data_IF_065387958119
#
_entry.id   IF_065387958119
#
_cell.length_a   1.000
_cell.length_b   1.000
_cell.length_c   1.000
_cell.angle_alpha   90.00
_cell.angle_beta   90.00
_cell.angle_gamma   90.00
#
_symmetry.space_group_name_H-M   'P 1'
#
loop_
_entity.id
_entity.type
_entity.pdbx_description
1 polymer ?
#
# COMPACT_ATOMS: atom_id res chain seq x y z
N UNK A 1 23.79 31.01 10.94
CA UNK A 1 22.87 30.88 11.19
C UNK A 1 22.51 29.65 10.75
N UNK A 2 22.45 28.51 11.10
CA UNK A 2 22.19 26.71 10.23
C UNK A 2 20.84 26.68 10.17
N UNK A 3 20.53 27.22 8.65
CA UNK A 3 19.16 26.59 7.91
C UNK A 3 18.24 25.46 8.65
N UNK A 4 17.44 25.39 9.30
CA UNK A 4 16.65 24.52 9.60
C UNK A 4 16.13 23.81 8.70
N UNK A 5 16.27 22.78 7.38
CA UNK A 5 15.77 21.81 6.35
C UNK A 5 14.59 20.94 7.07
N UNK A 6 13.22 21.72 7.96
CA UNK A 6 12.37 20.98 8.00
C UNK A 6 11.90 20.26 7.10
N UNK A 7 12.27 18.93 6.69
CA UNK A 7 12.07 18.36 6.03
C UNK A 7 10.65 18.16 6.30
N UNK A 8 9.74 18.00 5.77
CA UNK A 8 8.06 17.98 5.66
C UNK A 8 8.17 16.52 6.05
N UNK A 9 7.66 15.73 6.98
CA UNK A 9 7.67 14.27 7.41
C UNK A 9 6.87 13.79 6.58
N UNK A 10 6.48 12.62 5.47
CA UNK A 10 4.93 12.40 4.52
C UNK A 10 4.19 11.82 6.03
N UNK A 11 4.84 11.68 6.93
CA UNK A 11 3.97 11.16 7.97
C UNK A 11 4.13 11.85 9.36
N UNK A 12 2.82 12.56 10.13
CA UNK A 12 2.67 13.16 11.17
C UNK A 12 2.97 12.61 12.43
N UNK A 13 3.97 12.58 13.51
CA UNK A 13 4.12 12.09 14.73
C UNK A 13 3.12 11.08 15.56
N UNK A 14 1.84 12.11 15.49
CA UNK A 14 0.62 11.31 15.94
C UNK A 14 0.25 10.16 14.88
N UNK A 15 0.31 10.00 13.84
CA UNK A 15 -0.49 9.26 12.78
C UNK A 15 0.64 8.08 12.80
N UNK A 16 2.53 8.49 13.02
CA UNK A 16 2.71 7.19 12.64
C UNK A 16 2.60 6.39 14.48
N UNK A 17 2.94 6.84 15.33
CA UNK A 17 2.09 5.46 16.49
C UNK A 17 1.14 4.99 16.37
N UNK A 18 -0.29 5.88 15.41
CA UNK A 18 -1.49 4.87 15.20
C UNK A 18 -0.93 3.59 14.22
N UNK A 19 -0.76 4.20 13.50
CA UNK A 19 -0.23 3.16 12.11
C UNK A 19 0.82 1.77 12.53
N UNK A 20 1.83 2.16 12.96
CA UNK A 20 2.73 0.93 13.88
C UNK A 20 1.89 0.35 14.75
N UNK A 21 0.93 0.64 15.27
CA UNK A 21 0.31 -0.18 16.08
C UNK A 21 -1.15 -0.88 15.26
N UNK A 22 -1.57 -0.60 14.25
CA UNK A 22 -2.69 -0.62 13.49
C UNK A 22 -1.52 -1.83 12.60
N UNK A 23 -0.86 -2.10 12.23
CA UNK A 23 0.13 -2.81 11.34
C UNK A 23 0.76 -3.93 12.17
N UNK A 24 0.83 -3.63 13.18
CA UNK A 24 1.60 -5.21 14.57
C UNK A 24 -0.07 -5.62 14.30
N UNK A 25 -0.79 -5.36 14.74
CA UNK A 25 -2.59 -5.83 14.96
C UNK A 25 -2.97 -6.58 14.26
N UNK A 26 -3.00 -6.12 12.65
CA UNK A 26 -3.47 -6.54 11.50
C UNK A 26 -3.52 -5.98 10.00
N UNK A 27 -2.75 -5.09 9.83
CA UNK A 27 -2.34 -4.54 8.64
C UNK A 27 -3.47 -3.08 9.10
N UNK A 28 -2.83 -2.08 7.57
CA UNK A 28 -3.12 -0.65 7.34
C UNK A 28 -3.24 -0.75 5.83
N UNK A 29 -4.11 0.13 5.53
CA UNK A 29 -4.26 1.17 4.29
C UNK A 29 -4.29 2.49 4.55
N UNK A 30 -3.06 3.50 4.46
CA UNK A 30 -3.45 4.70 4.82
C UNK A 30 -2.80 5.60 3.74
N UNK A 31 -3.80 6.51 3.45
CA UNK A 31 -2.99 7.64 1.98
C UNK A 31 -2.76 8.90 3.06
N UNK A 32 -1.04 8.83 3.26
CA UNK A 32 0.00 9.93 3.75
C UNK A 32 -0.64 11.31 3.08
N UNK A 33 -1.24 11.18 1.91
CA UNK A 33 -1.93 12.78 1.21
C UNK A 33 -2.66 13.48 1.64
N UNK A 34 -3.77 12.08 1.97
CA UNK A 34 -5.50 12.58 2.26
C UNK A 34 -5.92 12.53 4.16
N UNK A 35 -4.57 12.13 4.78
CA UNK A 35 -4.31 11.78 6.47
C UNK A 35 -5.18 10.87 6.81
N UNK A 36 -6.02 9.60 5.99
CA UNK A 36 -6.86 9.14 5.65
C UNK A 36 -5.97 7.80 5.89
N UNK A 37 -7.06 6.81 6.90
CA UNK A 37 -7.22 5.51 6.78
C UNK A 37 -8.67 4.38 6.33
N UNK A 38 -8.06 4.25 5.62
CA UNK A 38 -9.36 3.41 4.62
C UNK A 38 -9.83 2.21 5.19
N UNK A 39 -9.52 1.80 6.55
CA UNK A 39 -9.97 0.58 7.37
C UNK A 39 -11.43 0.63 7.10
N UNK A 40 -12.03 -0.30 7.17
CA UNK A 40 -13.89 -0.04 7.23
C UNK A 40 -14.43 0.66 6.34
N UNK A 41 -13.65 0.88 5.20
CA UNK A 41 -14.31 1.88 4.17
C UNK A 41 -14.74 0.84 2.94
N UNK A 42 -16.26 1.58 2.15
CA UNK A 42 -16.45 0.75 0.62
C UNK A 42 -15.14 0.52 -0.38
N UNK A 43 -13.97 0.48 0.04
CA UNK A 43 -13.08 0.41 -1.24
C UNK A 43 -12.06 -1.03 -0.78
N UNK A 44 -11.44 -1.20 -1.94
CA UNK A 44 -10.83 -2.49 -2.20
C UNK A 44 -9.26 -2.16 -1.93
N UNK A 45 -8.13 -2.33 -1.30
CA UNK A 45 -7.03 -2.25 -1.30
C UNK A 45 -6.33 -3.36 -2.46
N UNK A 46 -5.15 -2.78 -3.82
CA UNK A 46 -4.49 -3.61 -4.65
C UNK A 46 -3.25 -2.88 -4.51
N UNK A 47 -2.22 -3.90 -4.54
CA UNK A 47 -0.66 -3.08 -4.52
C UNK A 47 -0.33 -3.35 -5.77
N UNK A 48 -0.37 -2.13 -6.67
CA UNK A 48 0.23 -2.76 -8.33
C UNK A 48 1.60 -2.35 -8.52
N UNK A 49 2.19 -2.38 -7.97
CA UNK A 49 3.72 -2.07 -7.24
C UNK A 49 4.35 -3.12 -7.30
N UNK A 50 4.59 -4.17 -7.51
CA UNK A 50 5.39 -5.19 -6.67
C UNK A 50 6.71 -5.30 -6.87
N UNK A 51 7.62 -4.18 -7.35
CA UNK A 51 8.73 -3.74 -7.45
C UNK A 51 9.28 -2.76 -5.83
N UNK A 52 7.50 -2.46 -5.72
CA UNK A 52 7.71 -1.39 -4.22
C UNK A 52 7.83 -1.61 -2.95
N UNK A 53 7.21 -3.40 -3.05
CA UNK A 53 7.53 -4.03 -2.16
C UNK A 53 8.28 -4.42 -1.22
N UNK A 54 8.08 -3.97 0.32
CA UNK A 54 9.27 -4.20 1.45
C UNK A 54 8.71 -5.45 2.15
N UNK A 55 9.82 -6.21 2.07
CA UNK A 55 9.51 -7.23 3.88
C UNK A 55 10.67 -7.20 4.48
N UNK A 56 9.88 -6.64 6.28
CA UNK A 56 11.04 -7.01 7.11
C UNK A 56 10.76 -8.38 8.11
N UNK A 57 12.09 -8.67 8.40
CA UNK A 57 11.72 -9.21 9.64
C UNK A 57 11.27 -8.39 10.98
N UNK A 58 10.28 -8.85 11.46
CA UNK A 58 9.77 -8.64 13.11
C UNK A 58 8.77 -7.52 12.68
N UNK A 59 8.38 -7.16 13.77
CA UNK A 59 7.04 -6.24 14.24
C UNK A 59 7.59 -4.69 13.42
N UNK A 60 6.56 -3.81 12.89
CA UNK A 60 7.07 -2.88 12.51
C UNK A 60 7.31 -2.00 13.43
N UNK A 61 8.56 -0.64 13.27
CA UNK A 61 9.08 0.17 14.04
C UNK A 61 8.54 1.71 13.28
N UNK A 62 8.38 2.79 14.08
CA UNK A 62 8.30 4.24 13.19
C UNK A 62 9.20 4.11 12.31
N UNK A 63 10.62 3.72 12.42
CA UNK A 63 11.55 4.17 11.29
C UNK A 63 11.46 3.19 10.31
N UNK A 64 10.84 1.89 10.12
CA UNK A 64 10.27 1.41 9.22
C UNK A 64 9.45 2.42 7.95
N UNK A 65 8.47 2.60 8.34
CA UNK A 65 7.36 3.47 8.23
C UNK A 65 7.74 4.61 7.65
N UNK A 66 8.46 5.00 8.01
CA UNK A 66 8.93 6.77 7.61
C UNK A 66 10.01 6.43 6.46
N UNK A 67 10.82 5.07 6.37
CA UNK A 67 12.05 5.17 5.67
C UNK A 67 11.04 4.55 4.65
N UNK A 68 10.34 3.76 4.59
CA UNK A 68 9.32 3.10 3.42
C UNK A 68 8.36 4.33 2.86
N UNK A 69 7.88 5.17 3.64
CA UNK A 69 7.04 6.30 3.03
C UNK A 69 8.04 6.97 2.38
N UNK A 70 9.08 7.69 2.94
CA UNK A 70 9.97 8.47 1.86
C UNK A 70 10.72 7.98 0.76
N UNK A 71 10.70 6.88 0.91
CA UNK A 71 11.34 5.57 -0.50
C UNK A 71 10.42 6.34 -1.31
N UNK A 72 9.14 5.92 -0.86
CA UNK A 72 7.88 5.97 -2.01
C UNK A 72 7.24 7.27 -2.47
N UNK A 73 7.54 8.34 -2.02
CA UNK A 73 7.25 9.30 -1.59
C UNK A 73 6.83 10.16 -3.01
N UNK A 74 7.22 9.54 -4.12
CA UNK A 74 6.67 9.86 -6.09
C UNK A 74 5.48 9.26 -5.74
N UNK A 75 5.05 8.11 -5.01
CA UNK A 75 3.77 7.54 -5.39
C UNK A 75 2.72 8.46 -4.24
N UNK A 76 3.12 8.19 -3.12
CA UNK A 76 2.25 8.34 -1.67
C UNK A 76 1.68 10.07 -2.48
N UNK A 77 2.40 10.82 -2.97
CA UNK A 77 2.16 12.21 -3.27
C UNK A 77 1.64 12.39 -4.32
N UNK A 78 1.45 11.13 -5.10
CA UNK A 78 0.34 10.88 -6.23
C UNK A 78 -1.21 10.54 -6.16
N UNK A 79 -1.55 10.46 -4.48
CA UNK A 79 -2.35 9.74 -3.60
C UNK A 79 -2.57 8.35 -3.47
N UNK A 80 -1.61 7.77 -3.94
CA UNK A 80 -1.16 6.04 -3.55
C UNK A 80 -1.59 5.92 -1.51
N UNK A 81 -1.44 4.69 -1.05
CA UNK A 81 -1.63 4.20 0.71
C UNK A 81 -0.01 3.47 0.36
N UNK A 82 -0.14 3.73 1.81
CA UNK A 82 0.82 2.64 2.44
C UNK A 82 -0.12 1.77 2.78
N UNK A 83 0.37 0.58 2.04
CA UNK A 83 -0.75 -0.95 2.23
C UNK A 83 0.76 -1.59 3.63
N UNK A 84 0.22 -2.20 4.32
CA UNK A 84 1.08 -3.01 5.51
C UNK A 84 0.15 -4.06 5.92
N UNK A 85 0.71 -5.29 6.43
CA UNK A 85 0.14 -6.05 7.36
C UNK A 85 1.47 -6.64 8.29
N UNK A 86 0.99 -7.44 9.51
CA UNK A 86 2.32 -8.34 9.89
C UNK A 86 1.33 -9.98 9.76
N UNK A 87 3.01 -10.39 9.42
CA UNK A 87 2.11 -12.04 9.26
C UNK A 87 2.51 -12.68 10.76
N UNK A 88 1.94 -13.04 11.80
CA UNK A 88 2.17 -13.76 12.82
C UNK A 88 2.89 -15.20 12.21
N UNK A 89 2.62 -15.54 11.75
CA UNK A 89 3.62 -16.71 11.54
C UNK A 89 4.43 -17.20 10.79
N UNK A 90 4.91 -15.77 9.68
CA UNK A 90 6.24 -16.20 9.43
C UNK A 90 7.02 -14.93 10.38
N UNK A 91 6.69 -13.90 11.14
CA UNK A 91 7.40 -12.88 11.55
C UNK A 91 7.63 -11.90 11.26
N UNK A 92 6.66 -11.87 9.78
CA UNK A 92 7.33 -10.77 8.56
C UNK A 92 6.45 -9.71 8.46
N UNK A 93 6.86 -8.46 8.13
CA UNK A 93 5.93 -7.06 7.89
C UNK A 93 5.92 -6.85 6.76
N UNK A 94 4.99 -6.54 5.87
CA UNK A 94 4.80 -6.54 4.35
C UNK A 94 4.56 -5.33 4.17
N UNK A 95 5.03 -4.16 3.44
CA UNK A 95 4.87 -3.40 3.17
C UNK A 95 4.47 -2.73 1.67
N UNK A 96 3.80 -2.08 0.77
CA UNK A 96 3.05 -2.26 -0.17
C UNK A 96 3.00 -0.65 -0.77
N UNK A 97 3.04 -0.34 -1.82
CA UNK A 97 2.49 0.98 -2.02
C UNK A 97 0.91 0.42 -2.95
N UNK A 98 -0.34 0.62 -2.02
CA UNK A 98 -1.45 0.33 -2.42
C UNK A 98 -2.16 1.38 -3.12
N UNK A 99 -3.07 1.22 -4.16
CA UNK A 99 -4.40 1.94 -4.66
C UNK A 99 -5.56 1.54 -4.19
N UNK A 100 -6.21 2.30 -3.89
CA UNK A 100 -7.72 2.29 -3.02
C UNK A 100 -8.68 2.40 -3.78
N UNK A 101 -9.44 1.46 -4.40
CA UNK A 101 -10.31 1.19 -5.25
C UNK A 101 -11.82 1.32 -5.36
N UNK A 102 -12.98 1.72 -5.53
CA UNK A 102 -14.03 1.94 -5.05
C UNK A 102 -14.78 -0.26 -5.04
N UNK A 103 -15.43 -0.49 -4.31
CA UNK A 103 -15.85 -2.10 -4.74
C UNK A 103 -16.63 -2.07 -5.76
N UNK A 104 -17.28 -0.89 -6.07
CA UNK A 104 -18.11 -0.83 -7.59
C UNK A 104 -17.15 -1.02 -8.93
N UNK A 105 -16.04 -1.10 -8.43
CA UNK A 105 -14.78 -1.74 -9.85
C UNK A 105 -14.35 -2.41 -9.45
N UNK A 106 -14.98 -3.73 -8.76
CA UNK A 106 -14.08 -4.77 -8.29
C UNK A 106 -13.76 -6.13 -9.19
N UNK A 107 -13.71 -5.81 -10.29
CA UNK A 107 -13.56 -6.45 -12.28
C UNK A 107 -11.90 -5.60 -12.23
N UNK A 108 -12.03 -4.09 -12.22
CA UNK A 108 -11.41 -3.78 -12.32
C UNK A 108 -10.03 -3.58 -11.95
N UNK A 109 -10.50 -3.84 -10.89
CA UNK A 109 -9.49 -3.82 -9.32
C UNK A 109 -8.60 -5.38 -9.22
N UNK A 110 -9.39 -6.26 -9.44
CA UNK A 110 -9.11 -7.90 -10.08
C UNK A 110 -8.11 -7.61 -11.22
N UNK A 111 -8.71 -7.01 -11.68
CA UNK A 111 -7.69 -6.83 -13.47
C UNK A 111 -5.84 -6.03 -13.06
N UNK A 112 -6.45 -5.25 -12.40
CA UNK A 112 -5.18 -4.09 -12.00
C UNK A 112 -4.16 -5.85 -11.23
N UNK A 113 -4.68 -6.14 -10.25
CA UNK A 113 -3.48 -6.76 -9.22
C UNK A 113 -3.24 -8.27 -10.43
N UNK A 114 -4.41 -8.50 -11.12
CA UNK A 114 -3.63 -9.86 -12.13
C UNK A 114 -2.29 -9.18 -13.03
N UNK A 115 -2.57 -7.76 -13.81
CA UNK A 115 -1.51 -7.12 -14.20
C UNK A 115 -0.13 -7.10 -13.49
N UNK A 116 -0.29 -6.80 -12.05
CA UNK A 116 0.75 -7.10 -11.18
C UNK A 116 1.34 -8.26 -10.39
N UNK A 117 0.98 -9.47 -11.00
CA UNK A 117 1.29 -10.97 -10.63
C UNK A 117 0.57 -10.67 -9.08
N UNK A 118 -0.20 -9.88 -8.43
CA UNK A 118 -0.40 -10.30 -6.86
C UNK A 118 -1.16 -11.11 -6.46
N UNK A 119 -1.33 -12.15 -5.51
CA UNK A 119 -2.27 -13.19 -4.87
C UNK A 119 -3.38 -13.02 -4.69
N UNK A 120 -3.33 -12.07 -3.43
CA UNK A 120 -4.86 -11.27 -2.99
C UNK A 120 -4.50 -9.80 -2.72
N UNK A 121 -5.63 -9.14 -3.10
CA UNK A 121 -5.75 -7.89 -2.63
C UNK A 121 -6.94 -8.04 -1.40
N UNK A 122 -7.40 -7.02 -0.54
CA UNK A 122 -8.40 -6.70 0.52
C UNK A 122 -9.66 -5.69 0.39
N UNK A 123 -10.37 -6.17 0.72
CA UNK A 123 -11.76 -5.58 1.19
C UNK A 123 -11.79 -5.06 1.99
N UNK A 124 -11.88 -3.60 1.90
CA UNK A 124 -11.48 -2.99 3.62
C UNK A 124 -12.60 -2.92 4.14
N UNK A 125 -13.88 -3.48 3.85
CA UNK A 125 -15.27 -3.10 4.51
C UNK A 125 -15.51 -4.19 4.65
N UNK A 126 -15.41 -5.78 3.95
CA UNK A 126 -15.46 -6.76 4.95
C UNK A 126 -14.39 -8.16 5.61
N UNK A 127 -13.09 -6.95 5.56
CA UNK A 127 -11.76 -7.58 6.17
C UNK A 127 -11.83 -9.03 5.58
N UNK A 128 -11.79 -9.40 4.09
CA UNK A 128 -11.46 -9.96 3.18
C UNK A 128 -10.61 -10.19 2.25
N UNK A 129 -9.70 -10.93 2.04
CA UNK A 129 -8.57 -11.49 1.09
C UNK A 129 -9.67 -11.42 -0.46
N UNK A 130 -9.60 -10.85 -1.39
CA UNK A 130 -9.78 -11.04 -2.91
C UNK A 130 -8.83 -11.69 -3.54
N UNK A 131 -9.47 -13.04 -4.14
CA UNK A 131 -8.20 -13.37 -4.97
C UNK A 131 -8.05 -12.85 -6.48
N UNK A 132 -6.73 -12.07 -6.70
CA UNK A 132 -6.75 -11.07 -8.11
C UNK A 132 -5.90 -12.70 -8.97
N UNK A 133 -5.46 -13.51 -8.87
CA UNK A 133 -5.04 -14.50 -9.48
C UNK A 133 -3.64 -14.52 -10.53
N UNK A 134 -3.07 -13.99 -8.89
CA UNK A 134 -1.46 -13.83 -9.81
C UNK A 134 -0.67 -14.73 -8.56
N UNK A 135 0.40 -15.26 -8.69
CA UNK A 135 1.49 -16.19 -7.80
C UNK A 135 2.10 -15.42 -6.41
N UNK A 136 2.06 -14.12 -6.42
CA UNK A 136 2.69 -13.62 -5.45
C UNK A 136 4.68 -12.84 -6.48
N UNK A 137 5.15 -13.78 -7.29
CA UNK A 137 6.10 -13.83 -7.18
C UNK A 137 6.40 -12.37 -8.48
N UNK A 138 7.27 -11.53 -8.01
CA UNK A 138 7.71 -10.86 -8.87
C UNK A 138 8.60 -11.12 -9.59
N UNK A 139 8.43 -10.82 -10.91
CA UNK A 139 9.68 -10.76 -12.46
C UNK A 139 9.19 -9.85 -12.87
N UNK A 140 9.86 -9.40 -14.19
CA UNK A 140 9.66 -7.72 -14.62
C UNK A 140 8.96 -8.57 -15.98
N UNK A 141 9.18 -9.96 -16.29
CA UNK A 141 8.39 -10.40 -17.20
C UNK A 141 6.91 -11.18 -17.08
N UNK A 142 6.59 -11.32 -15.50
CA UNK A 142 5.07 -11.79 -15.17
C UNK A 142 4.01 -10.48 -15.04
N UNK A 143 4.81 -9.20 -14.96
CA UNK A 143 3.84 -8.39 -14.55
C UNK A 143 4.05 -7.20 -16.09
N UNK A 144 2.99 -6.55 -16.11
CA UNK A 144 2.28 -5.45 -17.08
C UNK A 144 3.65 -4.41 -16.41
N UNK A 145 4.53 -3.43 -17.80
CA UNK A 145 5.48 -2.47 -17.45
C UNK A 145 4.61 -1.81 -16.12
N UNK A 146 5.78 -0.79 -15.83
CA UNK A 146 5.39 0.07 -14.71
C UNK A 146 4.39 1.04 -14.63
N UNK A 147 4.70 2.16 -16.02
CA UNK A 147 3.79 2.93 -16.41
C UNK A 147 2.48 2.73 -16.77
N UNK A 148 2.59 1.56 -17.56
CA UNK A 148 1.11 1.30 -17.35
C UNK A 148 0.23 0.60 -16.41
N UNK A 149 0.93 0.38 -15.45
CA UNK A 149 -0.29 0.13 -14.11
C UNK A 149 -0.06 1.28 -13.30
N UNK A 150 0.20 2.26 -13.07
CA UNK A 150 0.77 3.49 -13.16
C UNK A 150 -0.51 4.10 -13.95
N UNK A 151 -0.66 4.34 -14.66
CA UNK A 151 -1.61 4.92 -15.90
C UNK A 151 -3.15 4.34 -14.97
N UNK A 152 -3.20 3.01 -15.26
CA UNK A 152 -4.38 2.04 -14.97
C UNK A 152 -5.00 2.52 -13.53
N UNK A 153 -3.77 2.29 -12.45
CA UNK A 153 -4.40 2.69 -11.12
C UNK A 153 -4.26 4.06 -11.22
N UNK A 154 -3.98 5.19 -11.44
CA UNK A 154 -4.80 6.53 -11.40
C UNK A 154 -5.84 6.64 -12.27
N UNK A 155 -6.44 6.12 -12.77
CA UNK A 155 -7.86 6.11 -13.62
C UNK A 155 -8.44 5.78 -13.02
N UNK A 156 -8.47 4.22 -12.32
CA UNK A 156 -9.03 3.80 -11.18
C UNK A 156 -9.60 4.59 -10.49
N UNK A 157 -8.45 5.30 -9.68
CA UNK A 157 -8.65 6.56 -8.59
C UNK A 157 -9.16 7.60 -8.53
N UNK A 158 -9.02 8.20 -10.01
CA UNK A 158 -10.03 9.50 -10.83
C UNK A 158 -11.03 9.06 -10.85
N UNK A 159 -11.94 7.80 -10.95
CA UNK A 159 -13.50 8.44 -11.94
C UNK A 159 -14.05 8.21 -10.49
#
# INVERSE_FOLDING_TARGET
MKSKNVEHSVIKNRVLRKLVMQINKGGVTYSPLLDKDYSGTQYLAISPFPERSQIFTGRATGKMVMGYCEKNKDLLEKGFSLGSWFNPDNGKTYFDVATTISVEKQTEAITLGKHANQIAGFNLSEFQDIQLGGTGEFNDSLVTPFEERLEEALTLMGN
#
